data_IF_248766940867
#
_entry.id   IF_248766940867
#
_cell.length_a   1.000
_cell.length_b   1.000
_cell.length_c   1.000
_cell.angle_alpha   90.00
_cell.angle_beta   90.00
_cell.angle_gamma   90.00
#
_symmetry.space_group_name_H-M   'P 1'
#
loop_
_entity.id
_entity.type
_entity.pdbx_description
1 polymer ?
#
# COMPACT_ATOMS: atom_id res chain seq x y z
N UNK A 1 11.86 -1.78 5.06
CA UNK A 1 11.45 -2.93 4.03
C UNK A 1 12.46 -4.36 4.21
N UNK A 2 11.58 -5.33 5.52
CA UNK A 2 12.89 -6.15 6.18
C UNK A 2 12.58 -7.50 5.04
N UNK A 3 11.06 -7.61 4.72
CA UNK A 3 10.92 -9.12 4.39
C UNK A 3 10.42 -9.40 2.88
N UNK A 4 11.83 -8.57 1.98
CA UNK A 4 12.01 -8.78 0.74
C UNK A 4 13.76 -8.79 0.70
N UNK A 5 14.20 -9.27 -0.80
CA UNK A 5 15.39 -9.84 -0.68
C UNK A 5 15.84 -9.35 -1.99
N UNK A 6 16.89 -8.71 -2.27
CA UNK A 6 17.74 -7.70 -3.51
C UNK A 6 16.09 -7.56 -4.23
N UNK A 7 16.18 -7.68 -5.93
CA UNK A 7 14.84 -6.91 -6.37
C UNK A 7 14.03 -7.76 -6.78
N UNK A 8 13.60 -8.87 -5.38
CA UNK A 8 12.74 -9.42 -4.87
C UNK A 8 12.14 -10.52 -5.95
N UNK A 9 12.62 -10.87 -7.00
CA UNK A 9 12.68 -12.00 -7.93
C UNK A 9 12.35 -13.09 -7.37
N UNK A 10 12.25 -13.68 -6.06
CA UNK A 10 12.01 -14.79 -5.33
C UNK A 10 10.61 -14.26 -4.22
N UNK A 11 11.36 -13.29 -3.66
CA UNK A 11 9.99 -12.80 -2.56
C UNK A 11 9.10 -11.95 -2.72
N UNK A 12 9.14 -11.22 -4.14
CA UNK A 12 7.94 -10.53 -4.48
C UNK A 12 6.84 -11.39 -5.57
N UNK A 13 7.23 -12.44 -5.00
CA UNK A 13 5.81 -13.33 -5.41
C UNK A 13 4.75 -14.12 -4.12
N UNK A 14 5.12 -13.75 -3.16
CA UNK A 14 4.85 -14.17 -1.85
C UNK A 14 3.99 -13.00 -1.60
N UNK A 15 2.79 -12.83 -1.32
CA UNK A 15 1.73 -11.91 -0.78
C UNK A 15 2.15 -11.54 0.74
N UNK A 16 2.72 -12.59 1.38
CA UNK A 16 2.41 -12.62 2.87
C UNK A 16 3.65 -11.32 3.14
N UNK A 17 4.92 -11.76 1.94
CA UNK A 17 6.09 -10.60 2.52
C UNK A 17 5.90 -9.36 2.21
N UNK A 18 4.84 -8.82 1.82
CA UNK A 18 4.16 -7.17 1.64
C UNK A 18 3.13 -6.89 3.20
N UNK A 19 3.09 -7.75 4.34
CA UNK A 19 2.30 -7.62 4.91
C UNK A 19 3.02 -6.42 5.87
N UNK A 20 3.98 -6.07 6.02
CA UNK A 20 4.50 -4.65 7.10
C UNK A 20 5.01 -3.38 5.73
N UNK A 21 5.15 -3.48 4.98
CA UNK A 21 5.23 -2.63 3.72
C UNK A 21 4.69 -3.28 2.34
N UNK A 22 3.74 -3.22 2.17
CA UNK A 22 2.66 -3.26 1.04
C UNK A 22 3.48 -2.20 0.10
N UNK A 23 3.43 -1.33 -0.45
CA UNK A 23 3.52 -0.51 -1.37
C UNK A 23 5.07 0.21 -1.57
N UNK A 24 5.40 1.00 -2.65
CA UNK A 24 6.66 1.71 -2.91
C UNK A 24 6.35 3.34 -2.11
N UNK A 25 7.15 3.70 -1.82
CA UNK A 25 6.90 5.29 -0.85
C UNK A 25 8.87 5.47 -0.85
N UNK A 26 7.84 7.18 -1.04
CA UNK A 26 9.30 7.74 -0.35
C UNK A 26 9.02 8.23 0.99
N UNK A 27 10.33 7.77 1.80
CA UNK A 27 10.15 8.57 3.12
C UNK A 27 10.86 9.94 3.30
N UNK A 28 10.25 10.28 4.00
CA UNK A 28 10.21 12.22 4.12
C UNK A 28 10.49 12.01 6.07
N UNK A 29 10.91 13.29 6.36
CA UNK A 29 10.66 14.01 7.85
C UNK A 29 9.45 14.85 7.85
N UNK A 30 8.48 14.46 8.57
CA UNK A 30 7.40 15.32 9.19
C UNK A 30 7.40 16.75 8.23
N UNK A 31 8.42 17.19 9.47
CA UNK A 31 9.12 18.43 8.94
C UNK A 31 9.42 19.17 7.56
N UNK A 32 9.92 18.03 6.75
CA UNK A 32 10.14 18.25 5.46
C UNK A 32 8.66 18.21 4.52
N UNK A 33 8.39 17.47 4.87
CA UNK A 33 7.08 17.64 4.45
C UNK A 33 5.67 18.69 4.44
N UNK A 34 5.83 19.16 5.93
CA UNK A 34 4.91 20.11 6.08
C UNK A 34 5.75 21.52 5.34
N UNK A 35 6.95 22.00 5.11
CA UNK A 35 7.83 22.79 4.61
C UNK A 35 7.30 22.88 2.63
N UNK A 36 6.59 21.66 2.87
CA UNK A 36 6.49 21.60 1.07
C UNK A 36 5.00 21.33 1.01
N UNK A 37 4.45 21.24 1.99
CA UNK A 37 2.84 20.79 2.00
C UNK A 37 2.35 19.57 1.55
N UNK A 38 3.34 18.69 1.90
CA UNK A 38 2.74 17.61 1.34
C UNK A 38 2.18 16.71 2.33
N UNK A 39 1.10 15.40 2.58
CA UNK A 39 0.79 14.87 3.12
C UNK A 39 0.90 13.67 2.83
N UNK A 40 0.91 12.76 3.51
CA UNK A 40 0.34 11.08 3.53
C UNK A 40 0.07 10.35 2.44
N UNK A 41 0.53 10.43 1.45
CA UNK A 41 0.01 9.41 0.28
C UNK A 41 0.10 10.32 -0.97
N UNK A 42 -0.02 11.60 -0.45
CA UNK A 42 0.64 12.52 -1.92
C UNK A 42 1.82 11.90 -2.42
N UNK A 43 1.21 12.06 -4.40
CA UNK A 43 2.24 11.69 -5.41
C UNK A 43 3.60 12.70 -5.39
N UNK A 44 4.39 12.35 -5.43
CA UNK A 44 6.11 13.16 -5.52
C UNK A 44 6.25 13.08 -6.61
N UNK A 45 7.19 13.81 -7.76
CA UNK A 45 8.66 13.40 -8.32
C UNK A 45 9.57 13.49 -7.84
N UNK A 46 10.36 12.65 -7.36
CA UNK A 46 11.86 12.41 -7.25
C UNK A 46 12.90 12.32 -8.10
N UNK A 47 14.00 13.65 -8.50
CA UNK A 47 14.14 13.61 -9.69
C UNK A 47 15.65 13.54 -9.06
N UNK A 48 17.02 12.72 -9.79
CA UNK A 48 17.84 13.15 -9.83
C UNK A 48 19.05 13.45 -11.10
N UNK A 49 19.88 13.39 -11.19
CA UNK A 49 20.08 14.06 -12.68
C UNK A 49 20.37 12.75 -13.73
N UNK A 50 19.94 11.26 -13.24
CA UNK A 50 19.91 9.97 -14.01
C UNK A 50 18.55 10.08 -14.65
N UNK A 51 17.51 10.49 -13.87
CA UNK A 51 15.84 10.10 -14.17
C UNK A 51 15.04 10.33 -13.29
N UNK A 52 13.71 10.57 -13.13
CA UNK A 52 12.77 10.86 -12.41
C UNK A 52 12.32 9.53 -11.96
N UNK A 53 11.03 9.52 -11.26
CA UNK A 53 10.75 8.50 -10.30
C UNK A 53 9.45 9.29 -10.22
N UNK A 54 8.01 8.56 -10.03
CA UNK A 54 6.82 9.20 -9.13
C UNK A 54 6.79 8.16 -7.78
N UNK A 55 6.46 8.22 -7.21
CA UNK A 55 6.39 7.93 -5.52
C UNK A 55 5.29 8.26 -4.95
N UNK A 56 4.47 7.78 -4.06
CA UNK A 56 3.59 8.01 -2.89
C UNK A 56 4.43 8.82 -1.65
N UNK A 57 4.26 9.95 -0.61
CA UNK A 57 5.26 10.33 0.31
C UNK A 57 4.73 9.58 1.40
N UNK A 58 5.78 9.43 2.63
CA UNK A 58 5.22 8.92 3.83
C UNK A 58 6.35 9.65 4.82
N UNK A 59 5.62 9.96 5.61
CA UNK A 59 6.37 10.57 6.93
C UNK A 59 7.28 9.26 7.45
N UNK A 60 8.25 9.77 8.01
CA UNK A 60 9.32 8.97 8.80
C UNK A 60 10.13 9.73 9.90
N UNK A 61 10.17 9.88 11.03
CA UNK A 61 10.25 10.47 11.99
C UNK A 61 11.60 10.31 12.15
N UNK A 62 12.22 9.05 12.29
CA UNK A 62 13.29 8.14 12.23
C UNK A 62 14.83 8.95 11.23
N UNK A 63 14.05 9.75 10.31
CA UNK A 63 14.53 10.50 8.97
C UNK A 63 15.66 11.90 9.44
N UNK A 64 16.73 11.82 8.99
CA UNK A 64 17.33 13.15 9.57
C UNK A 64 16.64 14.22 8.17
N UNK A 65 16.62 15.48 9.06
CA UNK A 65 16.03 16.55 8.01
C UNK A 65 17.14 16.34 6.82
N UNK A 66 15.73 17.42 6.10
CA UNK A 66 16.53 17.12 4.33
C UNK A 66 17.46 15.88 3.94
N UNK A 67 17.01 14.63 4.70
CA UNK A 67 17.07 13.25 3.92
C UNK A 67 15.79 12.73 3.16
N UNK A 68 16.02 11.67 1.90
CA UNK A 68 14.90 10.90 1.62
C UNK A 68 15.51 9.68 1.37
N UNK A 69 14.28 8.71 1.85
CA UNK A 69 14.72 7.12 1.79
C UNK A 69 13.63 6.66 0.94
N UNK A 70 14.24 5.61 0.29
CA UNK A 70 12.93 4.63 -0.56
C UNK A 70 13.94 3.32 -0.51
N UNK A 71 13.42 2.66 -0.29
CA UNK A 71 14.12 0.98 -0.38
C UNK A 71 14.24 0.50 -1.88
N UNK A 72 15.88 -0.09 -2.02
CA UNK A 72 16.48 -0.35 -3.24
C UNK A 72 15.53 -1.92 -3.86
N UNK A 73 14.59 -1.97 -3.13
CA UNK A 73 13.54 -3.50 -3.92
C UNK A 73 12.42 -2.91 -4.98
N UNK A 74 12.39 -1.96 -4.62
CA UNK A 74 11.06 -1.47 -5.72
C UNK A 74 11.80 -1.46 -7.01
N UNK A 75 11.95 -2.25 -7.96
CA UNK A 75 12.57 -2.47 -9.12
C UNK A 75 11.02 -2.05 -10.21
N UNK A 76 11.40 -2.27 -11.25
CA UNK A 76 10.23 -2.02 -12.52
C UNK A 76 9.37 -3.73 -12.20
N UNK A 77 10.04 -4.32 -11.63
CA UNK A 77 8.95 -5.52 -11.24
C UNK A 77 7.68 -4.93 -10.39
N UNK A 78 7.28 -4.10 -9.59
CA UNK A 78 6.37 -3.09 -9.08
C UNK A 78 6.53 -2.34 -9.09
N UNK A 79 7.26 -1.17 -9.24
CA UNK A 79 7.40 0.29 -9.65
C UNK A 79 7.12 0.67 -11.26
N UNK A 80 6.07 1.42 -11.86
CA UNK A 80 6.37 1.41 -12.96
C UNK A 80 6.10 3.44 -12.91
N UNK A 81 6.09 3.98 -14.35
CA UNK A 81 5.62 4.89 -14.74
C UNK A 81 6.15 5.06 -16.17
N UNK A 82 5.60 6.33 -17.04
CA UNK A 82 6.35 6.67 -18.13
C UNK A 82 6.17 8.48 -17.74
N UNK A 83 7.42 9.18 -18.14
CA UNK A 83 7.55 10.62 -18.38
C UNK A 83 6.58 11.16 -19.25
N UNK A 84 6.25 12.32 -19.01
CA UNK A 84 5.16 13.15 -20.10
C UNK A 84 5.92 13.21 -21.59
N UNK A 85 7.58 12.53 -22.15
CA UNK A 85 7.95 12.01 -23.00
C UNK A 85 7.81 11.08 -23.25
N UNK A 86 6.52 9.75 -22.90
CA UNK A 86 6.69 8.81 -23.12
C UNK A 86 7.94 7.73 -22.55
N UNK A 87 8.78 8.19 -21.86
CA UNK A 87 9.89 7.33 -21.66
C UNK A 87 9.78 6.76 -20.27
N UNK A 88 9.87 5.22 -20.47
CA UNK A 88 9.85 4.38 -18.92
C UNK A 88 10.50 4.98 -17.91
N UNK A 89 9.93 4.64 -16.92
CA UNK A 89 10.76 5.94 -15.76
C UNK A 89 10.21 4.55 -14.49
N UNK A 90 11.15 3.80 -14.47
CA UNK A 90 11.11 2.43 -13.60
C UNK A 90 12.26 2.19 -12.75
N UNK A 91 11.66 1.84 -11.22
CA UNK A 91 12.31 1.22 -9.99
C UNK A 91 13.63 2.83 -9.97
N UNK A 92 13.49 2.36 -8.48
CA UNK A 92 14.64 2.89 -7.12
C UNK A 92 15.89 3.38 -8.31
N UNK A 93 16.59 2.44 -8.84
CA UNK A 93 17.98 2.09 -9.34
C UNK A 93 17.67 2.99 -10.73
N UNK A 94 16.72 3.94 -10.94
CA UNK A 94 16.23 5.17 -11.73
C UNK A 94 17.00 6.42 -11.47
N UNK A 95 16.94 6.47 -10.36
CA UNK A 95 17.15 7.74 -8.95
C UNK A 95 19.33 7.58 -8.79
N UNK A 96 19.68 6.30 -8.73
CA UNK A 96 21.05 6.33 -8.27
C UNK A 96 22.19 7.14 -9.25
N UNK A 97 23.66 6.58 -8.80
CA UNK A 97 24.18 7.55 -9.51
C UNK A 97 24.83 6.44 -10.38
N UNK A 98 25.68 6.99 -11.67
CA UNK A 98 26.90 5.97 -12.16
C UNK A 98 27.79 5.94 -11.59
N UNK A 99 28.30 6.97 -10.49
CA UNK A 99 29.71 6.22 -9.73
C UNK A 99 29.84 5.00 -8.85
N UNK A 100 31.18 4.61 -9.26
CA UNK A 100 31.83 3.29 -8.29
C UNK A 100 33.34 3.58 -8.28
N UNK A 101 33.65 2.55 -7.41
CA UNK A 101 34.92 2.79 -6.55
C UNK A 101 36.17 2.71 -7.91
N UNK A 102 36.79 3.31 -8.38
CA UNK A 102 38.05 2.88 -9.09
C UNK A 102 38.57 1.66 -8.89
N UNK A 103 38.66 0.97 -7.64
CA UNK A 103 39.68 -0.20 -7.29
C UNK A 103 38.67 -1.51 -7.55
N UNK A 104 37.27 -1.67 -6.76
CA UNK A 104 36.91 -2.32 -6.51
C UNK A 104 35.52 -2.98 -7.66
N UNK A 105 34.62 -1.47 -8.03
CA UNK A 105 34.12 -1.25 -9.36
C UNK A 105 32.81 -1.30 -8.58
N UNK A 106 32.86 -0.98 -7.20
CA UNK A 106 31.50 -1.39 -6.41
C UNK A 106 30.86 -0.09 -6.58
N UNK A 107 29.45 -0.36 -7.29
CA UNK A 107 28.65 1.43 -7.44
C UNK A 107 28.46 1.68 -6.28
N UNK A 108 27.86 2.78 -6.26
CA UNK A 108 27.62 4.09 -5.32
C UNK A 108 26.02 3.95 -5.24
N UNK A 109 25.40 3.46 -4.50
CA UNK A 109 24.10 3.01 -3.84
C UNK A 109 23.54 3.95 -2.75
N UNK A 110 24.58 4.28 -1.85
CA UNK A 110 23.76 5.10 -0.70
C UNK A 110 23.60 6.47 -0.68
N UNK A 111 24.33 7.42 -1.67
CA UNK A 111 23.81 8.25 -2.01
C UNK A 111 23.75 9.21 -3.31
N UNK A 112 22.69 9.65 -2.88
CA UNK A 112 21.74 10.21 -4.84
C UNK A 112 20.91 11.93 -4.50
N UNK A 113 21.64 12.69 -5.08
CA UNK A 113 20.81 13.98 -4.90
C UNK A 113 20.06 13.76 -5.65
N UNK A 114 18.76 14.15 -5.01
CA UNK A 114 17.22 14.23 -5.59
C UNK A 114 16.81 15.83 -5.41
N UNK A 115 15.81 15.73 -6.32
CA UNK A 115 14.90 17.34 -5.97
C UNK A 115 13.45 16.38 -5.86
N UNK A 116 12.63 17.25 -4.84
CA UNK A 116 11.28 16.48 -4.48
C UNK A 116 10.15 17.56 -4.73
N UNK A 117 9.37 17.43 -5.98
CA UNK A 117 8.18 18.39 -5.91
C UNK A 117 7.02 17.41 -6.13
N UNK A 118 5.99 18.34 -5.64
CA UNK A 118 4.22 17.77 -5.63
C UNK A 118 4.33 17.31 -7.43
N UNK A 119 3.62 15.54 -7.01
CA UNK A 119 3.07 15.42 -8.57
C UNK A 119 1.22 15.81 -8.86
N UNK A 120 0.84 16.51 -9.87
CA UNK A 120 -0.66 16.83 -9.97
C UNK A 120 -0.99 16.14 -10.97
N UNK A 121 -1.12 14.73 -9.99
CA UNK A 121 -2.05 13.52 -11.23
C UNK A 121 -3.35 13.73 -10.19
N UNK A 122 -4.41 14.38 -10.59
CA UNK A 122 -5.82 14.51 -10.23
C UNK A 122 -6.61 12.98 -10.33
N UNK A 123 -6.77 12.12 -11.34
CA UNK A 123 -7.09 11.00 -11.92
C UNK A 123 -5.91 9.93 -10.83
N UNK A 124 -6.66 9.36 -10.02
CA UNK A 124 -6.02 7.73 -9.37
C UNK A 124 -7.14 6.86 -9.77
N UNK A 125 -6.24 5.48 -9.62
CA UNK A 125 -6.63 4.44 -9.58
C UNK A 125 -6.36 3.19 -8.86
N UNK A 126 -7.20 2.70 -8.07
CA UNK A 126 -6.84 1.46 -7.13
C UNK A 126 -7.86 0.14 -7.52
N UNK A 127 -7.15 -0.73 -7.92
CA UNK A 127 -7.51 -1.93 -8.20
C UNK A 127 -7.09 -3.13 -7.37
N UNK A 128 -7.58 -3.98 -6.93
CA UNK A 128 -7.64 -5.08 -5.61
C UNK A 128 -8.45 -5.96 -5.86
N UNK A 129 -7.65 -6.98 -5.79
CA UNK A 129 -8.53 -8.81 -5.66
C UNK A 129 -7.76 -9.80 -5.16
N UNK A 130 -8.26 -10.91 -4.52
CA UNK A 130 -8.64 -12.00 -4.24
C UNK A 130 -8.52 -12.80 -5.91
N UNK A 131 -7.33 -13.42 -6.46
CA UNK A 131 -7.37 -14.25 -7.18
C UNK A 131 -6.70 -16.00 -7.26
N UNK A 132 -6.84 -16.71 -7.87
CA UNK A 132 -6.53 -18.16 -7.97
C UNK A 132 -5.15 -18.48 -7.96
N UNK A 133 -4.61 -19.13 -7.10
CA UNK A 133 -3.27 -18.82 -7.10
C UNK A 133 -2.18 -19.26 -8.27
N UNK A 134 -2.93 -19.88 -9.16
CA UNK A 134 -2.25 -20.24 -10.74
C UNK A 134 -2.43 -19.04 -11.75
N UNK A 135 -3.49 -18.77 -11.64
CA UNK A 135 -3.98 -16.94 -12.01
C UNK A 135 -3.22 -16.17 -11.67
N UNK A 136 -2.29 -15.96 -10.16
CA UNK A 136 -2.07 -14.56 -9.58
C UNK A 136 -0.76 -14.13 -10.22
N UNK A 137 0.29 -14.76 -10.40
CA UNK A 137 1.34 -14.49 -10.94
C UNK A 137 0.86 -14.36 -12.76
N UNK A 138 0.30 -15.15 -13.55
CA UNK A 138 0.23 -14.85 -14.68
C UNK A 138 -0.51 -13.11 -15.39
N UNK A 139 -1.47 -13.12 -14.38
CA UNK A 139 -2.16 -11.64 -13.76
C UNK A 139 -1.66 -10.63 -14.06
N UNK A 140 -0.31 -10.71 -12.61
CA UNK A 140 0.71 -9.53 -12.10
C UNK A 140 1.43 -9.22 -13.83
N UNK A 141 2.03 -10.27 -14.38
CA UNK A 141 2.92 -9.81 -15.38
C UNK A 141 2.23 -8.90 -16.69
N UNK A 142 0.68 -9.52 -16.66
CA UNK A 142 0.10 -8.48 -17.53
C UNK A 142 -0.20 -7.54 -16.85
N UNK A 143 -0.87 -7.66 -15.80
CA UNK A 143 -0.76 -5.58 -15.17
C UNK A 143 0.01 -5.00 -15.51
N UNK A 144 1.46 -6.17 -15.13
CA UNK A 144 2.71 -5.05 -15.52
C UNK A 144 3.05 -4.15 -16.59
N UNK A 145 2.60 -5.11 -17.80
CA UNK A 145 2.94 -4.32 -18.96
C UNK A 145 1.94 -2.59 -18.99
N UNK A 146 0.68 -2.92 -18.66
CA UNK A 146 0.11 -1.69 -18.49
C UNK A 146 0.39 -0.55 -17.29
N UNK A 147 1.43 -0.92 -16.66
CA UNK A 147 1.86 0.19 -15.76
C UNK A 147 2.91 1.19 -16.42
N UNK A 148 3.27 1.20 -18.19
CA UNK A 148 3.62 1.70 -19.07
C UNK A 148 2.34 2.76 -19.88
N UNK A 149 1.45 2.57 -19.03
CA UNK A 149 0.22 3.60 -19.53
C UNK A 149 0.30 4.35 -18.70
N UNK A 150 0.69 4.76 -17.64
CA UNK A 150 0.52 5.35 -16.67
C UNK A 150 1.65 6.59 -15.92
N UNK A 151 1.45 7.95 -15.55
CA UNK A 151 3.04 8.54 -14.95
C UNK A 151 3.60 7.66 -13.62
N UNK A 152 1.98 6.86 -13.31
CA UNK A 152 3.02 6.63 -11.71
C UNK A 152 1.89 5.73 -11.75
N UNK A 153 2.46 3.79 -11.49
CA UNK A 153 1.90 2.76 -11.19
C UNK A 153 2.72 1.60 -10.60
N UNK A 154 1.74 1.17 -9.82
CA UNK A 154 2.47 0.01 -8.67
C UNK A 154 2.24 -1.78 -8.84
N UNK A 155 2.28 -2.57 -8.88
CA UNK A 155 1.52 -3.57 -8.84
C UNK A 155 2.11 -4.40 -7.70
N UNK A 156 1.57 -5.14 -6.92
CA UNK A 156 2.26 -5.96 -6.16
C UNK A 156 0.85 -6.84 -5.47
N UNK A 157 1.62 -8.00 -4.97
CA UNK A 157 0.73 -9.12 -4.39
C UNK A 157 0.50 -8.73 -2.73
N UNK A 158 -0.88 -9.28 -2.33
CA UNK A 158 -0.94 -9.38 -0.95
C UNK A 158 -1.58 -10.59 -0.44
N UNK A 159 -1.62 -10.49 0.96
CA UNK A 159 -2.04 -12.11 1.74
C UNK A 159 -1.48 -12.88 2.29
N UNK A 160 -1.77 -13.95 2.90
CA UNK A 160 -0.77 -14.86 3.62
C UNK A 160 -1.26 -16.72 3.25
N UNK A 161 -2.80 -16.42 2.84
CA UNK A 161 -3.09 -17.91 2.93
C UNK A 161 -3.45 -17.99 1.38
N UNK A 162 -4.41 -16.86 0.96
CA UNK A 162 -4.76 -16.46 -0.07
C UNK A 162 -3.49 -15.76 -0.73
N UNK A 163 -3.47 -15.38 -2.26
CA UNK A 163 -2.84 -14.34 -3.18
C UNK A 163 -3.83 -13.33 -3.90
N UNK A 164 -3.92 -12.38 -3.83
CA UNK A 164 -4.24 -11.09 -3.97
C UNK A 164 -3.10 -10.44 -4.75
N UNK A 165 -3.72 -9.57 -5.46
CA UNK A 165 -2.92 -8.56 -6.78
C UNK A 165 -3.91 -6.95 -6.05
N UNK A 166 -2.86 -6.25 -5.62
CA UNK A 166 -2.95 -4.53 -5.77
C UNK A 166 -2.60 -3.70 -6.99
N UNK A 167 -3.19 -3.35 -7.68
CA UNK A 167 -2.65 -2.52 -8.69
C UNK A 167 -3.30 -1.01 -8.36
N UNK A 168 -1.88 -0.51 -8.73
CA UNK A 168 -2.22 1.24 -8.27
C UNK A 168 -1.97 2.18 -9.54
N UNK A 169 -2.68 3.34 -10.02
CA UNK A 169 -2.28 4.00 -11.08
C UNK A 169 -2.39 5.34 -11.06
N UNK A 170 -1.71 6.24 -11.01
CA UNK A 170 -2.08 7.79 -11.16
C UNK A 170 -1.92 8.67 -12.51
N UNK A 171 -2.82 9.28 -12.92
CA UNK A 171 -2.51 10.02 -14.16
C UNK A 171 -3.14 11.50 -14.35
N UNK A 172 -2.59 12.52 -15.44
CA UNK A 172 -3.95 13.31 -15.94
C UNK A 172 -5.03 13.37 -15.94
N UNK A 173 -5.20 12.09 -16.54
CA UNK A 173 -6.57 12.10 -17.13
C UNK A 173 -7.41 10.67 -17.02
N UNK A 174 -8.23 10.37 -17.15
CA UNK A 174 -8.97 8.85 -16.57
C UNK A 174 -8.26 8.31 -18.20
N UNK A 175 -8.34 7.21 -17.67
CA UNK A 175 -8.07 6.15 -17.96
C UNK A 175 -8.91 5.80 -19.56
N UNK A 176 -8.06 5.30 -20.78
CA UNK A 176 -9.07 4.62 -21.73
C UNK A 176 -10.12 3.20 -20.97
N UNK A 177 -11.18 3.19 -21.66
CA UNK A 177 -12.60 2.09 -20.72
C UNK A 177 -11.77 0.73 -21.29
N UNK A 178 -11.16 0.49 -22.48
CA UNK A 178 -10.21 -0.21 -22.72
C UNK A 178 -9.10 -0.96 -21.88
N UNK A 179 -8.50 0.14 -21.82
CA UNK A 179 -7.53 -0.15 -20.07
C UNK A 179 -8.20 -0.60 -19.05
N UNK A 180 -9.26 0.03 -18.44
CA UNK A 180 -9.76 -0.28 -17.69
C UNK A 180 -10.61 -1.71 -17.53
N UNK A 181 -11.25 -1.79 -18.48
CA UNK A 181 -11.67 -3.56 -18.97
C UNK A 181 -10.62 -4.42 -18.91
N UNK A 182 -9.74 -4.38 -19.63
CA UNK A 182 -8.44 -4.97 -19.42
C UNK A 182 -8.15 -5.24 -17.89
N UNK A 183 -8.12 -4.12 -16.97
CA UNK A 183 -7.24 -4.04 -15.54
C UNK A 183 -8.29 -4.94 -14.76
N UNK A 184 -9.85 -4.54 -15.36
CA UNK A 184 -10.96 -5.33 -14.60
C UNK A 184 -10.99 -7.03 -15.27
N UNK A 185 -11.09 -7.60 -16.39
CA UNK A 185 -10.41 -9.10 -16.88
C UNK A 185 -9.31 -9.39 -15.93
N UNK A 186 -8.08 -8.95 -15.83
CA UNK A 186 -7.11 -10.15 -15.49
C UNK A 186 -7.74 -9.75 -13.72
N UNK A 187 -8.32 -8.98 -12.80
CA UNK A 187 -8.53 -8.74 -11.56
C UNK A 187 -9.71 -9.94 -11.46
N UNK A 188 -10.39 -10.56 -12.26
CA UNK A 188 -11.66 -11.32 -12.22
C UNK A 188 -13.06 -10.65 -12.00
N UNK A 189 -13.10 -9.05 -12.45
CA UNK A 189 -14.17 -8.09 -12.23
C UNK A 189 -14.35 -7.77 -13.61
N UNK A 190 -14.78 -8.68 -14.55
CA UNK A 190 -15.24 -8.26 -16.33
C UNK A 190 -16.84 -9.41 -15.50
N UNK A 191 -16.57 -9.52 -15.11
CA UNK A 191 -18.35 -10.75 -14.65
C UNK A 191 -19.68 -9.84 -14.72
N UNK A 192 -20.47 -10.84 -14.80
CA UNK A 192 -22.09 -10.21 -15.11
C UNK A 192 -22.28 -9.91 -13.27
N UNK A 193 -21.65 -11.02 -12.20
CA UNK A 193 -22.22 -10.54 -10.94
C UNK A 193 -21.25 -9.45 -10.05
N UNK A 194 -20.69 -8.51 -10.73
CA UNK A 194 -20.07 -7.85 -10.43
C UNK A 194 -21.04 -6.65 -10.52
N UNK A 195 -20.80 -5.60 -9.06
CA UNK A 195 -21.65 -4.23 -9.28
C UNK A 195 -21.32 -3.23 -9.50
N UNK A 196 -21.34 -2.26 -10.23
CA UNK A 196 -20.93 -1.41 -11.24
C UNK A 196 -21.26 0.24 -11.04
N UNK A 197 -20.72 1.49 -11.24
CA UNK A 197 -21.08 2.44 -11.33
C UNK A 197 -19.60 3.43 -12.28
N UNK A 198 -20.67 4.24 -13.62
CA UNK A 198 -19.51 4.74 -13.79
C UNK A 198 -20.12 6.01 -14.25
N UNK A 199 -19.36 7.40 -13.91
CA UNK A 199 -19.55 8.47 -14.51
C UNK A 199 -18.49 9.73 -15.47
N UNK A 200 -18.59 9.41 -16.39
CA UNK A 200 -17.74 9.66 -17.42
C UNK A 200 -17.14 10.60 -17.44
N UNK A 201 -18.22 11.53 -17.15
CA UNK A 201 -18.06 13.28 -17.14
C UNK A 201 -17.04 13.89 -15.45
N UNK A 202 -17.18 12.69 -14.87
CA UNK A 202 -16.58 13.03 -13.44
C UNK A 202 -14.97 11.79 -13.69
N UNK A 203 -14.65 11.34 -15.02
CA UNK A 203 -13.71 10.62 -14.60
C UNK A 203 -13.74 9.23 -13.32
N UNK A 204 -15.16 8.92 -12.96
CA UNK A 204 -14.95 7.72 -11.91
C UNK A 204 -15.46 6.50 -12.82
N UNK A 205 -15.12 5.75 -12.30
CA UNK A 205 -15.44 3.99 -12.11
C UNK A 205 -15.07 3.54 -10.97
N UNK A 206 -16.27 2.15 -10.59
CA UNK A 206 -16.49 1.32 -9.68
C UNK A 206 -16.76 0.35 -9.73
N UNK A 207 -16.24 -0.42 -9.39
CA UNK A 207 -16.50 -2.07 -9.69
C UNK A 207 -16.28 -2.79 -8.31
N UNK A 208 -16.87 -3.64 -7.60
CA UNK A 208 -17.30 -4.46 -6.65
C UNK A 208 -17.62 -6.09 -6.84
N UNK A 209 -16.83 -6.77 -6.48
CA UNK A 209 -17.64 -7.99 -6.90
C UNK A 209 -17.69 -9.12 -5.04
N UNK A 210 -18.80 -9.97 -5.12
CA UNK A 210 -19.09 -10.21 -3.83
C UNK A 210 -19.25 -11.55 -4.45
N UNK A 211 -18.55 -12.40 -3.48
CA UNK A 211 -19.33 -14.14 -3.13
C UNK A 211 -19.42 -13.86 -2.22
N UNK A 212 -20.26 -15.22 -2.60
CA UNK A 212 -21.05 -16.44 -0.93
C UNK A 212 -20.15 -17.08 -0.52
N UNK A 213 -19.96 -17.24 0.52
CA UNK A 213 -18.87 -18.29 1.43
C UNK A 213 -19.59 -18.89 2.33
N UNK A 214 -20.15 -19.59 2.79
CA UNK A 214 -21.19 -20.03 3.52
C UNK A 214 -22.51 -19.33 3.54
N UNK A 215 -23.08 -19.17 4.58
CA UNK A 215 -24.22 -18.09 4.70
C UNK A 215 -23.76 -16.13 4.40
N UNK A 216 -22.70 -16.19 4.57
CA UNK A 216 -21.90 -14.77 4.44
C UNK A 216 -21.50 -14.37 2.75
N UNK A 217 -21.90 -13.04 2.67
CA UNK A 217 -21.16 -12.44 1.17
C UNK A 217 -19.82 -12.11 1.86
N UNK A 218 -18.53 -11.73 0.76
CA UNK A 218 -17.60 -11.29 1.19
C UNK A 218 -17.09 -10.79 0.32
N UNK A 219 -15.88 -10.01 0.03
CA UNK A 219 -16.01 -8.92 -1.60
C UNK A 219 -14.41 -9.61 -1.65
N UNK A 220 -14.42 -10.64 -2.87
CA UNK A 220 -13.65 -10.74 -3.47
C UNK A 220 -12.48 -9.72 -4.58
N UNK A 221 -13.20 -8.78 -4.89
CA UNK A 221 -12.43 -7.63 -5.32
C UNK A 221 -13.15 -6.34 -5.97
N UNK A 222 -12.09 -4.68 -6.13
CA UNK A 222 -13.17 -3.98 -6.41
C UNK A 222 -12.23 -3.18 -7.49
N UNK A 223 -13.09 -2.20 -8.22
CA UNK A 223 -12.12 -1.23 -8.78
C UNK A 223 -12.67 -0.06 -8.32
N UNK A 224 -11.88 1.04 -7.88
CA UNK A 224 -11.89 2.61 -7.88
C UNK A 224 -11.07 3.40 -8.59
N UNK A 225 -11.55 4.34 -9.66
CA UNK A 225 -10.63 5.29 -10.44
C UNK A 225 -11.27 6.77 -10.16
N UNK A 226 -10.80 7.66 -10.44
CA UNK A 226 -10.95 8.81 -9.95
C UNK A 226 -10.82 9.01 -8.64
N UNK A 227 -12.03 9.38 -7.92
CA UNK A 227 -12.12 9.46 -6.30
C UNK A 227 -11.29 7.80 -5.50
N UNK A 228 -10.83 7.42 -5.04
CA UNK A 228 -9.89 6.43 -4.39
C UNK A 228 -9.92 6.79 -3.12
N UNK A 229 -10.72 7.65 -2.23
CA UNK A 229 -10.93 8.12 -0.91
C UNK A 229 -11.81 6.79 -0.34
N UNK A 230 -12.60 5.76 -0.63
CA UNK A 230 -13.06 4.99 -0.58
C UNK A 230 -12.05 3.67 0.15
N UNK A 231 -11.24 3.64 -0.62
CA UNK A 231 -10.17 3.23 0.36
C UNK A 231 -9.62 2.38 1.83
N UNK A 232 -10.22 3.49 1.93
CA UNK A 232 -10.09 3.53 4.01
C UNK A 232 -10.88 2.00 4.33
N UNK A 233 -11.92 2.27 3.55
CA UNK A 233 -12.99 1.37 4.05
C UNK A 233 -12.78 0.25 3.68
N UNK A 234 -12.73 -0.02 2.28
CA UNK A 234 -13.18 -0.97 1.10
C UNK A 234 -12.05 -2.12 1.40
N UNK A 235 -10.84 -1.31 1.14
CA UNK A 235 -9.24 -2.28 0.86
C UNK A 235 -9.26 -3.55 2.60
N UNK A 236 -9.68 -2.77 3.65
CA UNK A 236 -9.77 -3.90 5.22
C UNK A 236 -10.96 -4.48 4.60
N UNK A 237 -12.19 -4.04 4.40
CA UNK A 237 -13.57 -5.28 4.07
C UNK A 237 -12.72 -6.47 3.22
N UNK A 238 -12.15 -6.14 2.20
CA UNK A 238 -11.41 -7.34 1.26
C UNK A 238 -10.52 -7.91 1.69
N UNK A 239 -9.39 -7.28 2.29
CA UNK A 239 -8.22 -7.60 3.26
C UNK A 239 -8.46 -8.89 4.70
N UNK A 240 -9.11 -7.83 5.22
CA UNK A 240 -9.96 -8.58 6.43
C UNK A 240 -10.72 -9.76 5.80
N UNK A 241 -11.43 -10.47 4.97
CA UNK A 241 -12.21 -10.99 4.71
C UNK A 241 -13.48 -11.01 5.25
N UNK A 242 -13.81 -9.64 5.76
CA UNK A 242 -15.13 -8.97 6.92
C UNK A 242 -16.04 -9.26 5.76
N UNK A 243 -17.73 -9.49 6.37
CA UNK A 243 -19.14 -9.67 5.99
C UNK A 243 -18.96 -8.61 5.18
N UNK A 244 -19.39 -8.70 4.03
CA UNK A 244 -19.90 -7.79 3.18
C UNK A 244 -21.41 -7.37 2.82
N UNK A 245 -22.10 -8.31 3.23
CA UNK A 245 -23.62 -8.60 2.55
C UNK A 245 -24.22 -7.42 3.01
N UNK A 246 -23.82 -6.92 4.12
CA UNK A 246 -24.89 -5.74 4.45
C UNK A 246 -24.40 -4.09 3.56
N UNK A 247 -23.26 -4.25 3.12
CA UNK A 247 -22.75 -3.23 2.09
C UNK A 247 -23.43 -3.48 -0.07
N UNK A 248 -23.75 -4.11 -0.12
CA UNK A 248 -24.14 -4.32 -1.44
C UNK A 248 -24.10 -3.18 -2.33
N UNK A 249 -24.55 -2.41 -2.93
CA UNK A 249 -24.42 -1.35 -3.74
C UNK A 249 -23.62 -0.06 -3.02
N UNK A 250 -24.33 -0.07 -1.69
CA UNK A 250 -23.15 0.68 -0.85
C UNK A 250 -21.25 0.86 -1.00
N UNK A 251 -21.38 -0.16 -1.49
CA UNK A 251 -19.95 -0.49 -2.38
C UNK A 251 -19.31 0.53 -3.40
N UNK A 252 -20.14 0.56 -3.89
CA UNK A 252 -20.20 2.05 -4.66
C UNK A 252 -20.37 3.18 -4.38
N UNK A 253 -20.30 3.91 -3.69
CA UNK A 253 -20.89 5.09 -2.29
C UNK A 253 -19.36 5.46 -2.57
N UNK A 254 -19.06 6.96 -3.22
CA UNK A 254 -17.46 7.65 -3.42
C UNK A 254 -17.28 7.79 -1.45
N UNK A 255 -15.67 8.54 -1.37
CA UNK A 255 -15.64 9.08 0.10
C UNK A 255 -15.00 8.16 1.23
N UNK A 256 -14.02 8.53 1.93
CA UNK A 256 -13.44 8.22 3.12
C UNK A 256 -14.36 7.81 4.17
N UNK A 257 -15.10 7.66 4.09
CA UNK A 257 -16.34 7.13 5.83
C UNK A 257 -17.01 5.98 4.79
N UNK A 258 -16.74 5.36 5.51
CA UNK A 258 -17.96 4.04 5.48
C UNK A 258 -19.48 4.25 5.72
N UNK A 259 -20.03 3.47 4.71
CA UNK A 259 -21.55 3.79 5.13
C UNK A 259 -21.92 2.71 6.27
N UNK A 260 -21.29 2.07 6.05
CA UNK A 260 -21.58 0.46 7.61
C UNK A 260 -20.45 0.51 8.29
N UNK A 261 -20.27 0.41 9.74
CA UNK A 261 -18.80 0.54 10.63
C UNK A 261 -18.37 -0.88 9.80
N UNK A 262 -16.59 -0.47 9.42
CA UNK A 262 -16.07 -1.48 9.55
C UNK A 262 -14.85 -1.59 10.96
N UNK A 263 -14.76 -2.91 11.33
CA UNK A 263 -13.94 -3.15 12.55
C UNK A 263 -12.93 -4.16 11.81
N UNK A 264 -11.69 -2.94 10.96
CA UNK A 264 -10.57 -3.77 10.85
C UNK A 264 -9.92 -5.12 11.67
N UNK A 265 -8.82 -5.68 11.10
CA UNK A 265 -8.19 -6.63 12.13
C UNK A 265 -7.23 -5.87 12.48
N UNK A 266 -6.70 -4.59 12.00
CA UNK A 266 -5.87 -3.82 12.05
C UNK A 266 -4.42 -4.11 11.41
N UNK A 267 -3.33 -3.76 11.25
CA UNK A 267 -1.96 -3.23 10.35
C UNK A 267 -1.44 -4.72 11.23
N UNK A 268 -0.53 -5.28 10.13
CA UNK A 268 0.06 -6.69 10.83
C UNK A 268 1.64 -5.72 11.48
N UNK A 269 2.04 -6.27 12.50
CA UNK A 269 3.83 -5.72 13.11
C UNK A 269 4.05 -6.87 12.95
N UNK A 270 3.63 -8.33 13.55
CA UNK A 270 4.40 -9.37 12.94
C UNK A 270 4.07 -10.46 12.12
N UNK A 271 5.40 -10.31 11.06
CA UNK A 271 4.79 -11.28 9.63
C UNK A 271 4.93 -13.13 10.30
N UNK A 272 6.18 -13.20 10.92
CA UNK A 272 6.13 -14.61 11.55
C UNK A 272 4.67 -14.94 12.16
N UNK A 273 4.20 -14.12 13.12
CA UNK A 273 3.44 -15.40 14.01
C UNK A 273 1.76 -14.66 13.84
N UNK A 274 1.54 -13.71 12.52
CA UNK A 274 0.84 -13.08 12.59
C UNK A 274 -0.03 -12.32 13.06
N UNK A 275 0.44 -11.16 14.49
CA UNK A 275 0.35 -10.28 15.18
C UNK A 275 -0.12 -8.88 14.73
N UNK A 276 -1.11 -8.64 14.82
CA UNK A 276 -1.41 -6.92 14.70
C UNK A 276 -1.46 -6.16 15.75
N UNK A 277 -1.12 -4.63 15.28
CA UNK A 277 -1.33 -3.57 16.24
C UNK A 277 -2.43 -3.31 17.26
N UNK A 278 -3.95 -3.92 16.30
CA UNK A 278 -4.82 -3.94 17.40
C UNK A 278 -4.81 -5.20 18.63
N UNK A 279 -4.02 -5.94 18.00
CA UNK A 279 -3.79 -7.39 19.66
C UNK A 279 -2.99 -7.17 19.78
N UNK A 280 -1.81 -6.45 19.47
CA UNK A 280 -0.84 -5.60 20.59
C UNK A 280 -1.63 -4.26 21.78
N UNK A 281 -2.21 -3.35 20.94
CA UNK A 281 -2.88 -2.46 22.08
C UNK A 281 -4.08 -3.05 22.51
N UNK A 282 -4.93 -4.16 22.29
CA UNK A 282 -5.84 -4.90 23.58
C UNK A 282 -5.05 -5.43 24.37
N UNK A 283 -3.30 -6.31 24.22
CA UNK A 283 -2.88 -7.05 25.38
C UNK A 283 -2.29 -5.79 26.18
N UNK A 284 -2.01 -4.45 25.58
CA UNK A 284 -1.09 -3.47 26.16
C UNK A 284 -2.04 -2.37 27.27
N UNK A 285 -3.57 -2.45 26.95
CA UNK A 285 -4.77 -2.14 27.72
C UNK A 285 -4.80 -2.85 29.35
N UNK A 286 -4.08 -3.95 29.15
CA UNK A 286 -4.65 -4.32 30.54
C UNK A 286 -2.87 -4.49 31.58
N UNK A 287 -1.72 -4.04 30.83
CA UNK A 287 -0.55 -4.25 31.39
C UNK A 287 0.35 -3.08 31.48
N UNK A 288 0.27 -2.53 32.73
CA UNK A 288 1.16 -1.32 33.21
C UNK A 288 2.32 -1.78 33.36
N UNK A 289 3.64 -0.61 33.56
CA UNK A 289 4.72 -1.09 33.87
C UNK A 289 6.22 -0.84 33.08
N UNK A 290 7.45 -1.06 33.09
CA UNK A 290 8.38 -0.51 32.37
C UNK A 290 8.35 -0.82 30.92
N UNK A 291 9.14 -0.44 29.95
CA UNK A 291 8.85 -1.19 28.98
C UNK A 291 9.31 -2.47 28.13
N UNK A 292 10.63 -2.62 29.22
CA UNK A 292 10.92 -3.99 29.20
C UNK A 292 10.12 -5.13 29.33
N UNK A 293 8.99 -5.25 30.58
CA UNK A 293 8.06 -6.00 31.36
C UNK A 293 6.94 -6.18 30.28
N UNK A 294 6.25 -4.64 30.08
CA UNK A 294 5.64 -4.90 28.56
C UNK A 294 5.84 -5.70 27.61
N UNK A 295 6.96 -5.34 27.16
CA UNK A 295 7.78 -6.32 25.88
C UNK A 295 7.67 -7.47 26.03
N UNK A 296 8.02 -8.05 27.13
CA UNK A 296 8.38 -9.31 27.91
C UNK A 296 6.41 -9.79 28.09
N UNK A 297 5.74 -9.22 27.98
CA UNK A 297 4.04 -9.80 28.71
C UNK A 297 3.46 -9.91 26.86
N UNK A 298 4.31 -9.14 26.45
CA UNK A 298 3.32 -9.20 24.82
C UNK A 298 4.39 -10.53 24.07
N UNK A 299 5.50 -10.95 24.39
CA UNK A 299 6.41 -11.60 23.53
C UNK A 299 5.83 -12.88 24.72
N UNK A 300 5.71 -13.04 25.86
CA UNK A 300 4.70 -14.34 26.19
C UNK A 300 3.28 -14.50 25.63
N UNK A 301 2.81 -13.73 25.52
CA UNK A 301 1.12 -13.99 25.35
C UNK A 301 0.86 -14.12 23.61
N UNK A 302 1.66 -12.95 23.00
CA UNK A 302 0.63 -13.16 21.51
C UNK A 302 2.35 -13.90 20.87
N UNK A 303 3.47 -14.28 21.56
CA UNK A 303 4.84 -14.57 20.52
C UNK A 303 5.69 -13.86 19.96
N UNK A 304 5.23 -12.45 19.58
CA UNK A 304 5.21 -11.04 18.50
C UNK A 304 6.84 -11.13 19.49
N UNK A 305 7.92 -11.02 18.31
CA UNK A 305 9.50 -10.77 18.75
C UNK A 305 10.24 -11.79 19.23
N UNK A 306 9.77 -13.10 19.01
CA UNK A 306 10.50 -14.11 20.06
C UNK A 306 11.09 -14.71 18.86
N UNK A 307 10.37 -15.07 17.29
CA UNK A 307 11.23 -16.27 16.55
C UNK A 307 12.15 -15.55 15.75
N UNK A 308 12.05 -14.34 14.62
CA UNK A 308 12.65 -13.82 14.10
C UNK A 308 13.39 -12.24 14.83
N UNK A 309 12.93 -11.79 15.81
CA UNK A 309 13.19 -10.62 16.45
C UNK A 309 13.04 -9.40 15.80
N UNK A 310 12.08 -8.96 14.73
CA UNK A 310 12.38 -7.85 13.89
C UNK A 310 11.18 -7.01 14.25
N UNK A 311 10.37 -7.45 14.88
CA UNK A 311 9.12 -6.72 14.97
C UNK A 311 9.73 -6.04 16.27
N UNK A 312 10.42 -6.53 17.27
CA UNK A 312 10.96 -5.73 18.38
C UNK A 312 11.24 -4.22 18.36
N UNK A 313 11.51 -3.67 17.52
CA UNK A 313 11.84 -2.63 17.40
C UNK A 313 10.39 -1.42 16.95
N UNK A 314 9.37 -2.00 16.61
CA UNK A 314 8.15 -1.67 16.44
C UNK A 314 7.50 -1.76 17.65
N UNK A 315 7.25 -2.96 18.10
CA UNK A 315 6.52 -3.18 19.41
C UNK A 315 7.35 -2.84 20.36
N UNK A 316 8.23 -1.91 20.50
CA UNK A 316 8.91 -0.89 21.55
C UNK A 316 8.46 0.65 21.37
N UNK A 317 8.52 0.74 19.61
CA UNK A 317 8.09 1.99 19.37
C UNK A 317 6.03 2.28 19.99
N UNK A 318 5.17 1.30 19.51
CA UNK A 318 4.23 1.01 19.81
C UNK A 318 3.64 1.41 21.88
N UNK A 319 4.69 0.19 22.47
CA UNK A 319 4.68 0.76 24.01
C UNK A 319 5.11 1.80 24.67
N UNK A 320 5.84 2.32 23.54
CA UNK A 320 6.31 4.04 23.91
C UNK A 320 5.19 4.90 23.84
N UNK A 321 4.41 5.01 22.80
CA UNK A 321 3.68 5.82 22.19
C UNK A 321 2.42 5.89 23.07
N UNK A 322 2.26 4.84 23.40
CA UNK A 322 1.05 4.62 24.85
C UNK A 322 -0.45 3.89 23.93
N UNK A 323 -1.01 3.76 24.57
CA UNK A 323 -2.44 3.66 23.95
C UNK A 323 -2.68 5.29 23.33
N UNK A 324 -3.77 5.72 21.99
CA UNK A 324 -4.07 6.77 22.04
C UNK A 324 -5.69 7.14 22.30
N UNK A 325 -5.42 7.80 23.49
CA UNK A 325 -7.28 7.67 24.15
C UNK A 325 -8.29 7.76 22.85
N UNK A 326 -9.07 6.78 22.99
CA UNK A 326 -10.35 7.26 22.59
C UNK A 326 -10.69 8.26 22.48
N UNK A 327 -10.87 9.52 21.69
CA UNK A 327 -11.54 10.43 21.73
C UNK A 327 -12.87 10.15 21.95
N UNK A 328 -13.28 10.39 22.78
CA UNK A 328 -14.66 10.58 23.26
C UNK A 328 -15.87 11.01 22.06
N UNK A 329 -16.64 9.85 21.30
CA UNK A 329 -17.70 10.44 20.75
C UNK A 329 -18.15 11.95 21.45
N UNK A 330 -18.15 12.74 20.16
CA UNK A 330 -18.78 14.57 20.41
C UNK A 330 -20.29 13.89 20.79
N UNK A 331 -20.47 14.40 22.15
CA UNK A 331 -21.54 14.30 22.12
C UNK A 331 -22.07 15.87 21.14
N UNK A 332 -22.95 15.18 20.39
CA UNK A 332 -23.95 16.19 19.93
C UNK A 332 -25.12 16.77 20.83
N UNK A 333 -25.12 17.82 21.39
CA UNK A 333 -25.75 19.02 22.09
C UNK A 333 -26.98 18.74 21.41
N UNK A 334 -28.40 18.66 22.25
CA UNK A 334 -29.45 18.73 21.29
C UNK A 334 -29.43 20.48 20.84
#
# INVERSE_FOLDING_TARGET
>A
LRDQWHGMSRTGTLGRLFGHVAEPAVQLHPQDMARRNLKDGDLVHVTSRRGSIVLPVQGASELGLSQAFIAMHWGDEFLGGVSSMGVRLAGVNALTTSAFCPSSKQPELKHAAVKILKAELPWSLLAVAWLPEERALAAREELKHLMALFPFASCVPFGRERTGLLFRAASYEAAPDEVMATIERLLDLGGTDVLRYADKKKGQRRAARLARVGDQARLTGFVLAGDISAERWIKPLLQDELPAQAYGRLLLVPGARAPVAVQSRGQQVCTCLNVTDTAINAHLAGTAGPEDGRLASLQASLLCGTQCGSCVPELRRIIRAGIPAKQPAARISS
#
